data_IF_069698537250
#
_entry.id   IF_069698537250
#
_cell.length_a   1.000
_cell.length_b   1.000
_cell.length_c   1.000
_cell.angle_alpha   90.00
_cell.angle_beta   90.00
_cell.angle_gamma   90.00
#
_symmetry.space_group_name_H-M   'P 1'
#
loop_
_entity.id
_entity.type
_entity.pdbx_description
1 polymer ?
#
# COMPACT_ATOMS: atom_id res chain seq x y z
N UNK A 1 26.03 -16.57 2.06
CA UNK A 1 25.01 -14.64 3.10
C UNK A 1 25.22 -14.71 3.96
N UNK A 2 25.09 -13.65 4.84
CA UNK A 2 25.60 -13.57 6.39
C UNK A 2 24.52 -13.98 7.24
N UNK A 3 24.86 -14.75 8.09
CA UNK A 3 23.53 -15.47 9.08
C UNK A 3 23.37 -14.83 9.93
N UNK A 4 23.72 -13.55 10.44
CA UNK A 4 23.41 -12.66 11.55
C UNK A 4 23.62 -11.04 11.70
N UNK A 5 22.94 -10.51 11.74
CA UNK A 5 22.90 -8.61 11.92
C UNK A 5 23.28 -8.26 13.13
N UNK A 6 24.39 -7.56 13.47
CA UNK A 6 24.82 -7.08 15.15
C UNK A 6 24.05 -5.24 14.47
N UNK A 7 23.78 -4.53 15.77
CA UNK A 7 23.50 -3.42 16.13
C UNK A 7 23.37 -3.05 17.47
N UNK A 8 23.60 -1.55 17.92
CA UNK A 8 23.11 -1.19 19.14
C UNK A 8 21.83 -1.52 19.71
N UNK A 9 20.88 -1.38 18.54
CA UNK A 9 19.09 -1.46 19.06
C UNK A 9 18.60 -2.01 17.88
N UNK A 10 17.51 -2.91 18.21
CA UNK A 10 16.62 -3.58 17.67
C UNK A 10 14.94 -3.29 17.88
N UNK A 11 14.60 -2.89 16.82
CA UNK A 11 12.99 -2.53 17.60
C UNK A 11 12.45 -3.21 17.25
N UNK A 12 11.33 -4.14 17.84
CA UNK A 12 10.18 -4.87 17.83
C UNK A 12 8.75 -4.67 18.38
N UNK A 13 7.68 -5.11 17.90
CA UNK A 13 6.26 -4.61 17.88
C UNK A 13 6.05 -4.72 19.90
N UNK A 14 6.99 -5.48 20.41
CA UNK A 14 6.97 -5.05 21.90
C UNK A 14 7.94 -4.74 22.79
N UNK A 15 8.79 -4.37 22.12
CA UNK A 15 9.50 -3.36 22.68
C UNK A 15 10.67 -3.20 21.86
N UNK A 16 11.89 -2.75 22.69
CA UNK A 16 13.48 -2.57 21.84
C UNK A 16 14.43 -3.77 22.84
N UNK A 17 15.27 -4.01 22.11
CA UNK A 17 16.04 -5.01 22.54
C UNK A 17 17.86 -3.94 22.35
N UNK A 18 18.38 -4.40 23.30
CA UNK A 18 20.12 -3.57 23.22
C UNK A 18 20.84 -4.47 22.43
N UNK A 19 21.89 -3.89 21.91
CA UNK A 19 22.75 -5.48 21.40
C UNK A 19 22.42 -6.08 20.82
N UNK A 20 23.30 -7.88 20.86
CA UNK A 20 23.06 -9.37 20.37
C UNK A 20 23.61 -9.17 18.95
N UNK A 21 22.75 -10.13 18.57
CA UNK A 21 22.54 -10.11 16.87
C UNK A 21 21.13 -10.65 16.56
N UNK A 22 20.56 -10.39 15.64
CA UNK A 22 19.62 -11.13 14.76
C UNK A 22 20.03 -11.84 13.72
N UNK A 23 19.13 -13.20 14.28
CA UNK A 23 19.59 -14.06 12.82
C UNK A 23 18.73 -14.15 11.38
N UNK A 24 19.39 -14.20 10.87
CA UNK A 24 18.56 -14.26 8.90
C UNK A 24 18.88 -16.11 8.85
N UNK A 25 17.51 -16.02 8.51
CA UNK A 25 17.31 -17.54 7.88
C UNK A 25 16.73 -17.81 6.44
N UNK A 26 16.75 -17.92 5.31
CA UNK A 26 16.24 -18.11 4.58
C UNK A 26 15.59 -17.02 3.60
N UNK A 27 16.50 -15.60 4.20
CA UNK A 27 15.65 -14.03 3.97
C UNK A 27 14.88 -13.50 4.96
N UNK A 28 14.49 -14.27 5.62
CA UNK A 28 13.79 -13.41 7.13
C UNK A 28 14.28 -13.45 8.21
N UNK A 29 14.49 -12.63 8.54
CA UNK A 29 14.80 -12.42 10.03
C UNK A 29 14.12 -13.95 10.91
N UNK A 30 15.27 -13.86 11.92
CA UNK A 30 14.72 -15.36 12.80
C UNK A 30 14.84 -15.05 14.44
N UNK A 31 15.58 -15.61 15.22
CA UNK A 31 15.65 -15.13 16.68
C UNK A 31 16.79 -13.84 16.88
N UNK A 32 16.76 -13.41 18.00
CA UNK A 32 17.81 -12.43 18.45
C UNK A 32 18.47 -13.25 19.51
N UNK A 33 19.75 -13.34 19.72
CA UNK A 33 20.42 -14.01 20.54
C UNK A 33 21.54 -13.12 20.67
N UNK A 34 21.96 -13.44 22.12
CA UNK A 34 22.70 -12.80 22.82
C UNK A 34 24.18 -13.16 22.51
N UNK A 35 24.50 -14.15 21.86
CA UNK A 35 25.79 -14.71 21.09
C UNK A 35 25.53 -15.87 19.91
N UNK A 36 26.55 -15.65 19.15
CA UNK A 36 26.59 -16.62 18.20
C UNK A 36 27.83 -17.68 17.92
N UNK A 37 27.53 -18.45 16.71
CA UNK A 37 28.57 -19.54 16.62
C UNK A 37 30.01 -18.97 16.24
N UNK A 38 31.22 -19.59 16.56
CA UNK A 38 32.44 -19.01 16.26
C UNK A 38 32.30 -19.42 14.46
N UNK A 39 33.15 -18.12 13.91
CA UNK A 39 33.12 -17.99 12.70
C UNK A 39 31.94 -17.48 11.65
N UNK A 40 31.08 -17.84 12.21
CA UNK A 40 29.18 -17.14 11.75
C UNK A 40 30.07 -15.85 11.11
N UNK A 41 29.19 -15.32 9.73
CA UNK A 41 28.91 -14.11 9.05
C UNK A 41 28.56 -13.47 9.58
N UNK A 42 28.47 -12.26 9.73
CA UNK A 42 27.97 -11.40 10.30
C UNK A 42 27.66 -9.89 9.73
N UNK A 43 26.71 -9.14 9.72
CA UNK A 43 26.22 -7.89 8.95
C UNK A 43 26.35 -6.90 10.65
N UNK A 44 27.80 -6.38 10.50
CA UNK A 44 27.80 -5.18 11.41
C UNK A 44 27.68 -3.98 11.69
N UNK A 45 26.49 -3.34 11.77
CA UNK A 45 26.19 -2.18 12.23
C UNK A 45 25.91 -1.77 13.55
N UNK A 46 27.16 -1.57 13.98
CA UNK A 46 27.36 -1.04 15.42
C UNK A 46 27.50 0.29 15.25
N UNK A 47 26.69 1.24 16.14
CA UNK A 47 26.43 2.44 16.12
C UNK A 47 25.06 2.30 14.99
N UNK A 48 24.39 1.69 14.77
CA UNK A 48 22.87 2.03 14.63
C UNK A 48 21.99 1.48 15.26
N UNK A 49 20.73 1.92 14.81
CA UNK A 49 19.43 1.04 15.42
C UNK A 49 18.80 -0.10 13.83
N UNK A 50 18.58 -1.05 14.28
CA UNK A 50 17.33 -1.87 13.51
C UNK A 50 16.26 -1.70 13.61
N UNK A 51 15.16 -1.48 12.82
CA UNK A 51 13.96 -1.26 12.48
C UNK A 51 13.17 -2.21 11.84
N UNK A 52 11.51 -2.72 11.64
CA UNK A 52 11.15 -2.92 10.46
C UNK A 52 11.09 -1.68 9.50
N UNK A 53 11.20 -1.95 8.64
CA UNK A 53 10.71 -1.15 7.18
C UNK A 53 9.59 -0.40 7.33
N UNK A 54 9.69 0.80 7.16
CA UNK A 54 8.11 1.71 7.21
C UNK A 54 7.59 1.44 5.57
N UNK A 55 6.11 1.29 5.83
CA UNK A 55 4.87 0.98 5.03
C UNK A 55 4.08 1.90 4.61
N UNK A 56 4.38 2.14 3.26
CA UNK A 56 3.48 3.57 2.70
C UNK A 56 2.20 3.57 1.72
N UNK A 57 1.00 3.48 3.00
CA UNK A 57 -0.13 2.62 2.01
C UNK A 57 -0.89 3.39 1.25
N UNK A 58 -0.29 5.13 0.66
CA UNK A 58 -0.53 6.02 0.02
C UNK A 58 0.39 7.03 -0.59
N UNK A 59 0.41 6.77 -1.65
CA UNK A 59 1.77 6.98 -2.26
C UNK A 59 1.10 7.17 -3.98
N UNK A 60 1.48 8.67 -4.51
CA UNK A 60 0.81 9.03 -6.00
C UNK A 60 1.80 8.81 -6.61
N UNK A 61 3.00 9.30 -6.11
CA UNK A 61 4.58 9.37 -7.11
C UNK A 61 5.81 9.63 -6.60
N UNK A 62 6.81 9.79 -6.56
CA UNK A 62 7.81 9.54 -5.99
C UNK A 62 9.25 10.05 -7.52
N UNK A 63 10.36 10.97 -6.52
CA UNK A 63 10.88 11.75 -7.50
C UNK A 63 10.82 12.10 -9.08
N UNK A 64 9.77 12.60 -9.23
CA UNK A 64 8.99 13.40 -10.14
C UNK A 64 8.65 12.20 -11.42
N UNK A 65 8.17 10.88 -10.68
CA UNK A 65 6.97 10.42 -11.54
C UNK A 65 6.22 10.39 -11.14
N UNK A 66 5.37 9.84 -11.84
CA UNK A 66 3.77 9.66 -10.93
C UNK A 66 2.80 8.29 -10.94
N UNK A 67 1.89 7.80 -10.47
CA UNK A 67 1.10 5.90 -10.63
C UNK A 67 0.54 6.30 -12.10
N UNK A 68 0.03 7.40 -12.61
CA UNK A 68 -0.70 7.66 -13.34
C UNK A 68 -0.42 7.92 -14.64
N UNK A 69 1.51 8.26 -14.97
CA UNK A 69 1.73 8.41 -15.79
C UNK A 69 1.80 7.30 -16.95
N UNK A 70 1.88 6.98 -18.20
CA UNK A 70 1.70 6.33 -18.90
C UNK A 70 3.30 5.35 -19.25
N UNK A 71 4.20 5.77 -18.85
CA UNK A 71 5.12 5.33 -18.63
C UNK A 71 5.47 4.02 -17.28
N UNK A 72 4.90 3.33 -17.00
CA UNK A 72 4.33 2.78 -15.15
C UNK A 72 5.70 2.03 -15.19
N UNK A 73 6.17 1.38 -15.80
CA UNK A 73 7.66 0.29 -16.12
C UNK A 73 8.86 1.66 -15.07
N UNK A 74 9.38 2.21 -15.81
CA UNK A 74 9.96 3.34 -15.62
C UNK A 74 9.71 4.20 -13.85
N UNK A 75 8.47 4.51 -13.66
CA UNK A 75 7.85 5.10 -12.47
C UNK A 75 7.45 4.33 -11.24
N UNK A 76 7.09 2.34 -12.01
CA UNK A 76 7.51 1.69 -10.52
C UNK A 76 8.70 1.18 -10.21
N UNK A 77 9.41 1.29 -10.50
CA UNK A 77 11.26 1.13 -10.78
C UNK A 77 11.81 2.50 -10.04
N UNK A 78 11.08 4.16 -10.44
CA UNK A 78 11.99 5.24 -9.63
C UNK A 78 11.11 5.21 -8.48
N UNK A 79 9.97 4.85 -8.42
CA UNK A 79 9.42 4.48 -6.84
C UNK A 79 10.09 3.69 -5.91
N UNK A 80 10.39 2.54 -6.19
CA UNK A 80 10.75 1.41 -5.30
C UNK A 80 12.36 1.19 -5.13
N UNK A 81 13.35 1.87 -6.22
CA UNK A 81 14.41 2.07 -5.66
C UNK A 81 14.66 3.18 -4.95
N UNK A 82 14.24 4.56 -5.12
CA UNK A 82 14.00 5.64 -4.50
C UNK A 82 13.66 6.03 -2.97
N UNK A 83 12.43 5.08 -3.27
CA UNK A 83 11.48 5.17 -1.35
C UNK A 83 12.49 4.27 -0.47
N UNK A 84 13.61 3.56 -0.89
CA UNK A 84 14.27 3.06 0.17
C UNK A 84 15.29 3.82 1.08
N UNK A 85 15.25 5.01 0.42
CA UNK A 85 16.15 6.40 1.16
C UNK A 85 15.48 6.96 1.70
N UNK A 86 14.57 6.83 2.16
CA UNK A 86 13.08 7.15 3.27
C UNK A 86 13.10 6.19 4.35
N UNK A 87 13.19 4.92 4.11
CA UNK A 87 13.27 4.05 5.08
C UNK A 87 12.02 3.26 4.61
N UNK A 88 11.58 3.53 3.71
CA UNK A 88 9.97 2.45 2.91
C UNK A 88 10.48 1.53 2.37
N UNK A 89 9.94 0.10 2.78
CA UNK A 89 10.25 -0.89 2.25
C UNK A 89 9.35 -1.58 1.42
N UNK A 90 8.03 -0.84 1.84
CA UNK A 90 6.58 -1.69 1.34
C UNK A 90 5.90 -0.13 0.90
N UNK A 91 4.66 -0.55 0.05
CA UNK A 91 4.09 0.44 -0.74
C UNK A 91 2.76 0.24 -1.65
N UNK A 92 1.83 0.58 -1.44
CA UNK A 92 0.96 0.75 -2.25
C UNK A 92 1.29 1.93 -3.42
N UNK A 93 1.07 1.84 -4.29
CA UNK A 93 1.11 2.87 -5.58
C UNK A 93 -0.40 3.36 -5.78
N UNK A 94 -1.08 4.43 -5.92
CA UNK A 94 -1.84 4.93 -5.42
C UNK A 94 -2.20 5.96 -6.59
N UNK A 95 -4.19 5.50 -6.89
CA UNK A 95 -4.42 6.20 -8.48
C UNK A 95 -5.21 7.45 -7.85
N UNK A 96 -5.03 8.50 -8.91
CA UNK A 96 -6.41 9.19 -8.29
C UNK A 96 -7.67 9.20 -9.80
N UNK A 97 -8.67 9.34 -9.04
CA UNK A 97 -9.79 9.44 -9.85
C UNK A 97 -9.75 10.09 -11.25
N UNK A 98 -10.15 9.27 -11.85
CA UNK A 98 -10.42 9.12 -13.74
C UNK A 98 -11.64 8.65 -14.08
N UNK A 99 -11.26 8.51 -16.10
CA UNK A 99 -11.76 7.75 -16.23
C UNK A 99 -11.76 6.31 -16.61
N UNK A 100 -12.89 5.59 -16.48
CA UNK A 100 -12.76 4.15 -16.46
C UNK A 100 -11.75 3.47 -17.19
N UNK A 101 -11.48 3.49 -18.38
CA UNK A 101 -10.23 3.47 -19.23
C UNK A 101 -9.02 3.55 -19.09
N UNK A 102 -8.27 4.98 -18.15
CA UNK A 102 -7.29 5.23 -17.94
C UNK A 102 -7.07 4.58 -16.30
N UNK A 103 -7.78 3.93 -15.71
CA UNK A 103 -7.71 3.38 -14.40
C UNK A 103 -7.23 1.76 -14.52
N UNK A 104 -8.35 1.47 -15.81
CA UNK A 104 -7.71 -0.11 -16.23
C UNK A 104 -7.01 -0.16 -17.00
N UNK A 105 -6.39 0.83 -17.22
CA UNK A 105 -5.02 0.55 -18.60
C UNK A 105 -3.37 0.63 -16.77
N UNK A 106 -4.07 2.15 -16.30
CA UNK A 106 -2.95 2.39 -15.40
C UNK A 106 -2.90 0.78 -14.46
N UNK A 107 -4.06 0.16 -14.30
CA UNK A 107 -3.99 -1.14 -13.28
C UNK A 107 -3.72 -2.28 -13.81
N UNK A 108 -3.80 -2.38 -15.03
CA UNK A 108 -2.68 -3.41 -16.29
C UNK A 108 -2.16 -3.11 -15.96
N UNK A 109 -1.15 -2.16 -16.22
CA UNK A 109 0.32 -1.92 -16.44
C UNK A 109 0.75 -2.18 -14.98
N UNK A 110 -0.01 -2.00 -13.98
CA UNK A 110 0.22 -2.12 -12.40
C UNK A 110 0.51 -3.73 -12.02
N UNK A 111 -0.44 -4.09 -12.58
CA UNK A 111 -0.80 -5.59 -12.53
C UNK A 111 0.23 -6.86 -13.08
N UNK A 112 0.65 -6.05 -14.35
CA UNK A 112 1.76 -6.71 -14.81
C UNK A 112 3.00 -6.70 -14.48
N UNK A 113 3.75 -5.33 -14.02
CA UNK A 113 4.92 -5.00 -13.42
C UNK A 113 5.59 -4.86 -12.00
N UNK A 114 4.32 -5.16 -11.44
CA UNK A 114 4.61 -5.33 -9.75
C UNK A 114 5.81 -6.23 -9.44
N UNK A 115 5.57 -6.70 -9.86
CA UNK A 115 7.13 -8.02 -9.33
C UNK A 115 8.40 -7.54 -9.16
N UNK A 116 8.57 -6.86 -10.90
CA UNK A 116 9.93 -6.15 -11.41
C UNK A 116 10.57 -5.25 -10.41
N UNK A 117 10.01 -4.49 -9.78
CA UNK A 117 10.03 -3.55 -8.08
C UNK A 117 11.32 -4.22 -7.21
N UNK A 118 12.22 -3.95 -7.57
CA UNK A 118 13.91 -4.36 -6.84
C UNK A 118 14.00 -3.78 -5.45
N UNK A 119 13.77 -2.26 -5.46
CA UNK A 119 13.79 -2.09 -3.79
C UNK A 119 13.04 -2.20 -2.92
N UNK A 120 11.79 -0.86 -2.83
CA UNK A 120 10.99 -1.38 -1.92
C UNK A 120 9.83 -1.93 -2.66
N UNK A 121 8.64 -3.02 -1.56
CA UNK A 121 7.51 -3.87 -2.26
C UNK A 121 6.32 -3.33 -2.70
N UNK A 122 5.85 -3.54 -3.58
CA UNK A 122 4.32 -3.32 -4.32
C UNK A 122 3.36 -4.22 -3.05
N UNK A 123 3.08 -4.11 -2.16
CA UNK A 123 2.16 -4.99 -1.61
C UNK A 123 0.71 -5.14 -2.60
N UNK A 124 0.20 -4.18 -3.27
CA UNK A 124 -1.12 -3.94 -3.72
C UNK A 124 -0.94 -2.86 -4.71
N UNK A 125 -2.64 -2.70 -4.83
CA UNK A 125 -2.59 -1.45 -6.05
C UNK A 125 -3.94 -0.72 -4.71
N UNK A 126 -3.73 0.82 -4.97
CA UNK A 126 -4.59 1.57 -3.86
C UNK A 126 -5.37 2.15 -4.54
N UNK A 127 -6.70 2.46 -4.55
CA UNK A 127 -8.04 3.24 -5.55
C UNK A 127 -7.87 4.29 -4.64
N UNK A 128 -7.76 5.56 -4.59
CA UNK A 128 -8.38 6.87 -4.29
C UNK A 128 -8.88 7.59 -5.45
N UNK A 129 -10.23 7.24 -4.88
CA UNK A 129 -11.30 7.43 -5.96
C UNK A 129 -11.83 6.38 -7.23
N UNK A 130 -12.52 6.43 -7.98
CA UNK A 130 -13.42 7.98 -8.36
C UNK A 130 -14.82 7.98 -7.59
N UNK A 131 -14.93 7.10 -6.91
CA UNK A 131 -16.45 7.07 -6.33
C UNK A 131 -16.37 8.11 -4.85
N UNK A 132 -15.91 9.71 -5.54
CA UNK A 132 -16.03 10.35 -3.96
C UNK A 132 -16.99 11.46 -4.48
N UNK A 133 -16.71 12.75 -3.52
CA UNK A 133 -17.98 13.50 -3.88
C UNK A 133 -16.93 15.04 -4.14
N UNK A 134 -17.77 15.66 -4.89
CA UNK A 134 -17.08 16.78 -5.32
C UNK A 134 -16.96 18.08 -4.16
N UNK A 135 -17.71 17.87 -3.50
CA UNK A 135 -17.81 19.36 -2.03
C UNK A 135 -16.10 19.17 -1.39
N UNK A 136 -15.72 17.76 -1.24
CA UNK A 136 -14.62 17.53 -0.30
C UNK A 136 -13.61 17.29 -1.57
N UNK A 137 -13.36 17.27 -2.83
CA UNK A 137 -12.87 16.54 -3.55
C UNK A 137 -10.78 16.72 -3.78
N UNK A 138 -10.85 17.70 -3.02
CA UNK A 138 -8.97 18.39 -2.95
C UNK A 138 -8.90 18.17 -4.41
N UNK A 139 -7.75 17.39 -4.88
CA UNK A 139 -7.31 17.75 -6.33
C UNK A 139 -8.13 16.40 -6.96
N UNK A 140 -8.88 16.19 -6.83
CA UNK A 140 -9.76 14.96 -7.53
C UNK A 140 -10.40 15.42 -8.55
N UNK A 141 -10.29 15.17 -9.75
CA UNK A 141 -11.09 15.44 -10.79
C UNK A 141 -12.72 15.22 -10.61
N UNK A 142 -13.28 16.65 -10.37
CA UNK A 142 -14.96 15.46 -10.15
C UNK A 142 -15.52 15.17 -11.42
N UNK A 143 -15.05 15.97 -12.85
CA UNK A 143 -16.06 15.03 -13.54
C UNK A 143 -16.10 13.58 -13.96
N UNK A 144 -15.02 12.64 -13.39
CA UNK A 144 -15.24 11.57 -12.87
C UNK A 144 -15.17 11.07 -11.96
N UNK A 145 -15.91 11.43 -11.35
CA UNK A 145 -16.71 11.49 -10.11
C UNK A 145 -18.16 10.51 -10.48
N UNK A 146 -18.23 9.46 -9.89
CA UNK A 146 -19.27 8.36 -9.82
C UNK A 146 -20.02 7.81 -8.81
N UNK A 147 -20.89 6.92 -8.92
CA UNK A 147 -21.30 6.18 -7.64
C UNK A 147 -20.65 4.35 -7.58
N UNK A 148 -20.19 3.46 -6.82
CA UNK A 148 -19.41 2.58 -6.85
C UNK A 148 -20.56 1.91 -7.61
N UNK A 149 -19.49 0.86 -8.63
CA UNK A 149 -20.18 -0.46 -9.26
C UNK A 149 -19.28 -1.22 -8.90
N UNK A 150 -19.77 -2.90 -8.55
CA UNK A 150 -19.23 -3.99 -8.21
C UNK A 150 -18.37 -4.47 -9.38
N UNK A 151 -19.55 -4.60 -10.67
CA UNK A 151 -18.84 -5.21 -12.12
C UNK A 151 -17.43 -4.29 -12.39
N UNK A 152 -17.81 -2.82 -12.39
CA UNK A 152 -16.73 -1.88 -12.93
C UNK A 152 -15.12 -2.10 -11.76
N UNK A 153 -15.49 -2.69 -10.38
CA UNK A 153 -14.17 -2.74 -9.44
C UNK A 153 -13.81 -4.32 -9.86
N UNK A 154 -14.62 -5.24 -10.47
CA UNK A 154 -14.29 -6.35 -10.89
C UNK A 154 -13.45 -6.25 -11.88
N UNK A 155 -13.37 -5.44 -13.12
CA UNK A 155 -13.24 -5.43 -13.91
C UNK A 155 -11.66 -5.02 -14.02
N UNK A 156 -11.65 -3.51 -13.06
CA UNK A 156 -10.53 -3.42 -12.99
C UNK A 156 -9.65 -4.45 -11.62
N UNK A 157 -9.93 -5.03 -10.98
CA UNK A 157 -9.15 -6.53 -10.15
C UNK A 157 -9.04 -6.99 -10.51
N UNK A 158 -9.32 -8.02 -11.93
CA UNK A 158 -9.23 -8.30 -13.09
C UNK A 158 -7.96 -8.23 -13.48
N UNK A 159 -8.20 -7.02 -14.24
CA UNK A 159 -6.82 -5.96 -14.76
C UNK A 159 -5.52 -6.16 -13.72
N UNK A 160 -5.94 -5.92 -12.65
CA UNK A 160 -4.54 -5.67 -11.50
C UNK A 160 -3.83 -7.31 -10.94
N UNK A 161 -4.82 -8.21 -11.21
CA UNK A 161 -4.27 -9.92 -11.25
C UNK A 161 -4.17 -10.06 -9.76
N UNK A 162 -5.63 -9.32 -9.26
CA UNK A 162 -6.08 -9.75 -7.67
C UNK A 162 -5.14 -8.69 -6.89
N UNK A 163 -4.35 -7.87 -7.50
CA UNK A 163 -3.58 -6.97 -6.53
C UNK A 163 -4.29 -5.46 -6.07
N UNK A 164 -5.65 -5.09 -6.28
CA UNK A 164 -6.25 -4.67 -5.94
C UNK A 164 -6.71 -4.70 -4.37
N UNK A 165 -6.41 -4.09 -3.39
CA UNK A 165 -6.45 -4.14 -1.79
C UNK A 165 -7.13 -3.58 -1.35
N UNK A 166 -6.61 -2.24 -1.70
CA UNK A 166 -7.97 -0.99 -1.11
C UNK A 166 -8.16 -0.13 -1.81
N UNK A 167 -9.23 0.28 -1.63
CA UNK A 167 -10.27 1.50 -2.16
C UNK A 167 -10.49 2.69 -1.26
N UNK A 168 -10.69 4.16 -1.51
CA UNK A 168 -11.44 4.92 -1.14
C UNK A 168 -12.73 5.40 -1.33
N UNK A 169 -13.67 5.68 -1.01
CA UNK A 169 -15.01 6.18 -1.28
C UNK A 169 -15.62 7.27 -0.34
N UNK A 170 -16.64 7.79 -0.91
CA UNK A 170 -17.33 9.09 -0.13
C UNK A 170 -18.54 8.22 0.42
N UNK A 171 -18.72 7.69 1.79
CA UNK A 171 -19.88 7.02 2.25
C UNK A 171 -21.39 7.42 1.62
N UNK A 172 -21.45 8.61 1.30
CA UNK A 172 -23.23 9.18 1.37
C UNK A 172 -23.60 8.72 -0.77
N UNK A 173 -22.40 8.20 -1.40
CA UNK A 173 -22.78 7.98 -2.84
C UNK A 173 -23.73 6.84 -2.53
N UNK A 174 -24.54 6.64 -3.87
CA UNK A 174 -25.64 5.71 -3.87
C UNK A 174 -24.84 4.54 -4.26
N UNK A 175 -25.67 3.24 -3.36
CA UNK A 175 -25.65 1.40 -3.44
C UNK A 175 -24.19 1.57 -2.90
N UNK A 176 -23.46 2.35 -2.05
CA UNK A 176 -22.22 2.14 -0.79
C UNK A 176 -22.29 0.96 -0.04
N UNK A 177 -23.46 0.80 0.23
CA UNK A 177 -23.31 -0.01 1.38
C UNK A 177 -22.98 -1.94 0.77
N UNK A 178 -24.16 -1.86 -0.58
CA UNK A 178 -23.79 -3.02 -0.97
C UNK A 178 -22.43 -3.29 -1.87
N UNK A 179 -21.41 -2.18 -2.41
CA UNK A 179 -20.07 -2.22 -2.52
C UNK A 179 -19.74 -2.31 -1.70
N UNK A 180 -19.58 -1.54 -0.43
CA UNK A 180 -18.54 -1.96 0.93
C UNK A 180 -18.47 -3.47 1.35
N UNK A 181 -20.10 -3.98 1.55
CA UNK A 181 -20.14 -5.42 1.87
C UNK A 181 -19.47 -6.56 0.92
N UNK A 182 -19.96 -6.35 -0.53
CA UNK A 182 -19.52 -7.25 -1.54
C UNK A 182 -17.72 -7.62 -1.13
N UNK A 183 -16.88 -6.12 -1.73
CA UNK A 183 -15.20 -6.29 -1.84
C UNK A 183 -14.94 -6.33 -0.60
N UNK A 184 -14.89 -5.63 0.41
CA UNK A 184 -14.50 -6.40 1.95
C UNK A 184 -15.31 -7.56 2.11
N UNK A 185 -16.15 -8.78 1.54
CA UNK A 185 -15.55 -9.86 1.72
C UNK A 185 -15.02 -10.64 0.90
N UNK A 186 -14.49 -9.82 -0.28
CA UNK A 186 -13.39 -10.40 -0.88
C UNK A 186 -11.54 -10.47 -0.44
N UNK A 187 -12.23 -9.57 0.77
CA UNK A 187 -10.49 -9.24 0.99
C UNK A 187 -10.04 -7.95 0.75
N UNK A 188 -10.93 -6.94 0.12
CA UNK A 188 -10.47 -5.53 -0.30
C UNK A 188 -10.24 -4.81 1.32
N UNK A 189 -9.89 -3.68 1.17
CA UNK A 189 -9.81 -2.42 2.44
C UNK A 189 -10.93 -1.22 2.22
N UNK A 190 -11.36 -0.94 2.71
CA UNK A 190 -12.47 0.01 2.24
C UNK A 190 -11.94 1.73 3.13
N UNK A 191 -11.63 2.08 2.85
CA UNK A 191 -11.13 3.71 3.29
C UNK A 191 -12.52 4.54 2.81
N UNK A 192 -12.96 5.57 3.92
CA UNK A 192 -13.13 6.37 4.08
C UNK A 192 -12.97 7.67 3.67
N UNK A 193 -13.24 8.48 2.65
CA UNK A 193 -12.46 9.97 2.20
C UNK A 193 -13.23 10.46 1.34
N UNK A 194 -13.09 12.39 0.85
CA UNK A 194 -13.10 12.76 -0.16
C UNK A 194 -14.78 12.47 0.52
N UNK A 195 -15.30 13.12 1.51
CA UNK A 195 -16.69 12.93 1.71
C UNK A 195 -17.14 14.14 2.05
N UNK A 196 -18.60 14.04 1.66
CA UNK A 196 -19.66 14.98 2.99
C UNK A 196 -20.60 14.62 3.69
N UNK A 197 -19.99 12.89 3.91
CA UNK A 197 -21.11 12.00 4.97
C UNK A 197 -21.98 12.83 6.03
N UNK A 198 -22.59 12.24 6.47
CA UNK A 198 -23.35 12.47 7.74
C UNK A 198 -22.75 11.40 8.78
N UNK A 199 -22.86 11.58 10.15
CA UNK A 199 -22.08 10.37 11.08
C UNK A 199 -23.39 9.31 10.40
N UNK A 200 -24.41 9.05 10.18
CA UNK A 200 -25.25 8.25 9.54
C UNK A 200 -24.63 7.36 8.96
N UNK A 201 -24.28 7.93 7.56
CA UNK A 201 -23.93 7.39 6.48
C UNK A 201 -22.85 7.05 6.60
N UNK A 202 -21.75 7.72 7.03
CA UNK A 202 -20.30 6.65 7.36
C UNK A 202 -20.58 5.92 8.70
N UNK A 203 -21.42 5.97 9.31
CA UNK A 203 -22.12 4.67 10.41
C UNK A 203 -22.18 3.27 9.43
N UNK A 204 -22.90 3.77 8.18
CA UNK A 204 -23.16 2.58 7.36
C UNK A 204 -22.25 1.62 6.61
N UNK A 205 -21.65 2.57 5.87
CA UNK A 205 -20.49 1.98 5.49
C UNK A 205 -19.69 1.32 6.40
N UNK A 206 -19.57 1.42 7.33
CA UNK A 206 -18.21 1.10 8.46
C UNK A 206 -19.19 -0.33 8.76
N UNK A 207 -20.93 -0.29 9.13
CA UNK A 207 -21.08 -1.74 9.49
C UNK A 207 -21.36 -2.54 8.49
N UNK A 208 -21.42 -1.80 7.46
CA UNK A 208 -21.11 -2.77 6.17
C UNK A 208 -19.34 -3.63 5.77
N UNK A 209 -18.69 -2.83 6.07
CA UNK A 209 -16.90 -3.24 6.71
C UNK A 209 -16.01 -2.86 6.47
N UNK A 210 -16.47 -1.32 5.99
CA UNK A 210 -15.17 0.20 6.02
C UNK A 210 -14.96 -0.05 7.23
N UNK A 211 -13.23 -0.37 6.95
CA UNK A 211 -12.38 -0.23 7.79
C UNK A 211 -11.34 0.79 8.27
N UNK A 212 -11.08 1.99 7.82
CA UNK A 212 -10.36 2.93 7.80
C UNK A 212 -10.64 4.45 6.98
N UNK A 213 -10.39 5.55 7.37
CA UNK A 213 -11.10 6.88 7.52
C UNK A 213 -10.09 7.82 7.94
#
# INVERSE_FOLDING_TARGET
MPNYVKADQFFYPFGIRRGGYLELVDGKFGKHVDQIPEGAEVLDYTGYSIAPGLVDTHIHGYAGVDVMDNNIEGTLHTMSEGLLSTGVTSFLPTTLTATYEQLLAVTENLGNHYKEATGAKIRGIYYEGPYFTETFKGAQNPTYMRDPGVEEFHSWQDAAKGMLNKIAIAPEREGVEDFVRTVTGEGVTVALGHSNATFDEAKKAVDAGASVW
#
